data_IF_394065349669
#
_entry.id   IF_394065349669
#
_cell.length_a   1.000
_cell.length_b   1.000
_cell.length_c   1.000
_cell.angle_alpha   90.00
_cell.angle_beta   90.00
_cell.angle_gamma   90.00
#
_symmetry.space_group_name_H-M   'P 1'
#
loop_
_entity.id
_entity.type
_entity.pdbx_description
1 polymer ?
#
# COMPACT_ATOMS: atom_id res chain seq x y z
N UNK A 1 -17.12 11.13 -18.99
CA UNK A 1 -17.18 10.96 -17.40
C UNK A 1 -16.67 9.80 -16.91
N UNK A 2 -15.61 10.22 -15.77
CA UNK A 2 -14.78 9.15 -15.09
C UNK A 2 -15.95 8.71 -13.74
N UNK A 3 -15.79 7.57 -13.96
CA UNK A 3 -16.66 6.70 -12.75
C UNK A 3 -16.01 6.68 -11.86
N UNK A 4 -15.75 7.01 -10.54
CA UNK A 4 -14.74 7.34 -9.13
C UNK A 4 -15.49 6.22 -8.89
N UNK A 5 -14.75 4.34 -9.00
CA UNK A 5 -15.55 3.27 -8.62
C UNK A 5 -15.29 3.64 -7.16
N UNK A 6 -16.02 3.71 -6.30
CA UNK A 6 -15.71 4.30 -4.98
C UNK A 6 -16.11 3.20 -4.18
N UNK A 7 -14.48 2.04 -4.24
CA UNK A 7 -14.34 1.23 -3.22
C UNK A 7 -14.86 1.43 -1.65
N UNK A 8 -15.27 1.20 -1.28
CA UNK A 8 -16.03 0.98 0.05
C UNK A 8 -15.43 0.17 0.70
N UNK A 9 -14.34 0.66 1.33
CA UNK A 9 -13.21 -0.10 2.71
C UNK A 9 -13.93 -0.34 3.45
N UNK A 10 -15.18 -1.23 3.94
CA UNK A 10 -15.61 -2.05 4.96
C UNK A 10 -14.34 -2.51 5.65
N UNK A 11 -13.55 -2.09 6.80
CA UNK A 11 -13.11 -2.75 7.57
C UNK A 11 -13.00 -2.26 8.89
N UNK A 12 -14.23 -3.26 9.25
CA UNK A 12 -14.61 -3.32 11.01
C UNK A 12 -13.74 -3.12 11.61
N UNK A 13 -12.95 -2.07 12.57
CA UNK A 13 -13.51 -1.35 13.43
C UNK A 13 -12.54 0.48 13.56
N UNK A 14 -12.89 0.91 14.23
CA UNK A 14 -12.70 2.51 14.55
C UNK A 14 -12.97 3.10 13.05
N UNK A 15 -13.99 4.26 13.53
CA UNK A 15 -15.08 5.69 12.92
C UNK A 15 -14.38 6.25 12.04
N UNK A 16 -15.66 6.35 11.09
CA UNK A 16 -16.22 7.15 9.91
C UNK A 16 -15.27 7.44 8.85
N UNK A 17 -16.13 7.54 7.54
CA UNK A 17 -15.58 7.26 6.11
C UNK A 17 -15.55 8.90 5.95
N UNK A 18 -14.42 9.67 5.68
CA UNK A 18 -14.67 10.90 5.49
C UNK A 18 -12.81 11.30 4.98
N UNK A 19 -12.90 10.64 3.59
CA UNK A 19 -11.75 10.82 2.47
C UNK A 19 -10.45 10.74 3.29
N UNK A 20 -9.79 9.82 3.50
CA UNK A 20 -8.82 9.75 4.58
C UNK A 20 -7.48 9.89 3.43
N UNK A 21 -7.82 10.15 1.82
CA UNK A 21 -6.27 9.98 0.87
C UNK A 21 -4.92 10.69 2.00
N UNK A 22 -5.42 12.03 2.65
CA UNK A 22 -4.26 12.44 3.38
C UNK A 22 -3.58 11.59 4.53
N UNK A 23 -4.86 11.27 5.25
CA UNK A 23 -4.02 10.21 6.29
C UNK A 23 -3.80 8.97 6.05
N UNK A 24 -4.28 8.54 5.02
CA UNK A 24 -3.20 7.13 4.24
C UNK A 24 -2.37 7.62 3.71
N UNK A 25 -1.60 8.81 2.91
CA UNK A 25 -0.30 9.59 2.53
C UNK A 25 0.19 9.76 3.35
N UNK A 26 -0.11 9.87 5.05
CA UNK A 26 0.64 10.06 6.08
C UNK A 26 1.29 8.88 6.75
N UNK A 27 0.70 7.85 6.70
CA UNK A 27 0.83 6.19 7.03
C UNK A 27 1.39 5.46 5.93
N UNK A 28 1.38 5.51 4.78
CA UNK A 28 2.37 4.96 3.65
C UNK A 28 3.58 5.96 3.06
N UNK A 29 4.95 6.07 4.26
CA UNK A 29 5.90 6.22 4.20
C UNK A 29 6.89 5.53 4.07
N UNK A 30 8.27 5.74 3.30
CA UNK A 30 9.60 4.44 3.13
C UNK A 30 9.60 4.24 4.34
N UNK A 31 9.68 5.27 5.41
CA UNK A 31 10.12 5.02 6.68
C UNK A 31 9.17 3.58 7.18
N UNK A 32 7.53 3.38 6.91
CA UNK A 32 6.67 2.24 7.38
C UNK A 32 7.07 1.43 6.70
N UNK A 33 7.09 1.33 5.22
CA UNK A 33 7.53 0.74 4.70
C UNK A 33 9.42 -0.24 4.85
N UNK A 34 10.25 0.66 5.54
CA UNK A 34 11.50 0.34 6.16
C UNK A 34 11.25 -0.71 7.02
N UNK A 35 9.90 -0.64 7.72
CA UNK A 35 9.32 -1.50 9.19
C UNK A 35 9.32 -2.77 8.41
N UNK A 36 8.96 -3.18 7.14
CA UNK A 36 8.59 -4.64 6.71
C UNK A 36 9.59 -5.51 6.13
N UNK A 37 9.53 -6.69 6.30
CA UNK A 37 10.93 -7.55 5.74
C UNK A 37 11.16 -7.25 4.65
N UNK A 38 12.51 -6.84 4.40
CA UNK A 38 13.25 -7.21 2.97
C UNK A 38 12.12 -7.80 2.14
N UNK A 39 12.12 -9.42 2.42
CA UNK A 39 11.21 -9.92 1.26
C UNK A 39 10.11 -9.50 0.95
N UNK A 40 8.89 -9.38 2.13
CA UNK A 40 7.79 -8.59 1.31
C UNK A 40 7.87 -6.98 0.51
N UNK A 41 8.88 -6.14 1.13
CA UNK A 41 9.34 -5.42 0.11
C UNK A 41 9.97 -5.70 -1.37
N UNK A 42 10.36 -6.56 -1.50
CA UNK A 42 11.06 -7.35 -2.36
C UNK A 42 9.67 -7.81 -3.81
N UNK A 43 9.05 -8.57 -2.77
CA UNK A 43 7.94 -9.51 -3.22
C UNK A 43 7.19 -8.32 -4.03
N UNK A 44 6.70 -7.07 -3.18
CA UNK A 44 6.06 -6.30 -3.81
C UNK A 44 6.43 -5.34 -4.84
N UNK A 45 7.85 -5.07 -4.67
CA UNK A 45 8.52 -4.75 -6.05
C UNK A 45 7.75 -4.87 -7.13
N UNK A 46 8.50 -6.36 -7.36
CA UNK A 46 8.02 -6.97 -8.26
C UNK A 46 6.74 -7.25 -8.75
N UNK A 47 5.84 -7.54 -7.64
CA UNK A 47 4.25 -7.51 -7.36
C UNK A 47 3.62 -6.60 -8.79
N UNK A 48 4.71 -4.91 -8.22
CA UNK A 48 4.20 -3.80 -8.18
C UNK A 48 4.40 -3.31 -10.22
N UNK A 49 6.09 -4.18 -10.32
CA UNK A 49 6.44 -4.04 -11.71
C UNK A 49 5.66 -4.80 -12.69
N UNK A 50 5.00 -6.57 -12.16
CA UNK A 50 4.21 -7.48 -13.21
C UNK A 50 2.96 -6.81 -12.99
N UNK A 51 2.31 -5.82 -12.46
CA UNK A 51 1.38 -5.45 -12.35
C UNK A 51 0.04 -6.49 -11.54
N UNK A 52 0.70 -7.19 -10.91
CA UNK A 52 0.44 -8.74 -10.91
C UNK A 52 -0.47 -8.67 -9.37
N UNK A 53 -2.19 -8.07 -9.66
CA UNK A 53 -2.66 -7.94 -8.59
C UNK A 53 -3.14 -9.08 -7.70
N UNK A 54 -2.93 -9.95 -7.81
CA UNK A 54 -3.42 -11.23 -7.21
C UNK A 54 -2.11 -11.13 -6.12
N UNK A 55 -0.76 -11.26 -6.48
CA UNK A 55 0.45 -11.05 -5.42
C UNK A 55 0.12 -10.06 -4.62
N UNK A 56 0.15 -8.52 -5.33
CA UNK A 56 -0.15 -7.51 -4.37
C UNK A 56 -0.90 -7.54 -2.92
N UNK A 57 -2.41 -8.32 -3.95
CA UNK A 57 -3.12 -8.56 -2.64
C UNK A 57 -2.77 -9.34 -1.62
N UNK A 58 -2.06 -10.82 -1.76
CA UNK A 58 -1.52 -11.31 -1.09
C UNK A 58 -0.35 -11.36 -0.25
N UNK A 59 0.36 -9.88 -0.42
CA UNK A 59 1.53 -9.17 0.14
C UNK A 59 0.58 -8.38 0.85
N UNK A 60 -0.20 -6.97 0.79
CA UNK A 60 -1.00 -6.73 1.77
C UNK A 60 -1.54 -7.13 2.95
N UNK A 61 -2.77 -8.99 2.51
CA UNK A 61 -2.72 -9.13 3.65
C UNK A 61 -1.88 -9.90 3.95
N UNK A 62 -0.65 -10.19 4.29
CA UNK A 62 0.30 -10.49 4.79
C UNK A 62 0.95 -9.33 5.86
N UNK A 63 1.03 -8.06 5.34
CA UNK A 63 1.13 -6.80 5.88
C UNK A 63 0.39 -6.12 7.00
N UNK A 64 -0.92 -6.68 6.71
CA UNK A 64 -1.94 -6.42 7.44
C UNK A 64 -1.87 -7.38 8.51
N UNK A 65 -1.37 -8.37 9.17
CA UNK A 65 -1.10 -9.20 10.28
C UNK A 65 0.19 -8.15 11.27
N UNK A 66 0.71 -7.07 10.50
CA UNK A 66 1.76 -6.65 11.30
C UNK A 66 1.50 -5.21 11.64
N UNK A 67 0.99 -4.52 10.18
CA UNK A 67 0.69 -2.97 10.44
C UNK A 67 -0.43 -3.13 9.28
N UNK A 68 -1.81 -3.25 10.26
CA UNK A 68 -3.08 -3.05 9.57
C UNK A 68 -2.79 -1.45 8.96
N UNK A 69 -2.30 -0.50 9.58
CA UNK A 69 -2.62 1.20 8.54
C UNK A 69 -2.51 0.83 7.49
N UNK A 70 -0.66 0.49 7.45
CA UNK A 70 -0.14 0.46 6.36
C UNK A 70 -0.79 -0.39 5.34
N UNK A 71 -1.07 -1.46 5.31
CA UNK A 71 -1.74 -2.64 4.62
C UNK A 71 -3.06 -2.20 4.28
N UNK A 72 -3.94 -1.00 4.96
CA UNK A 72 -5.09 -0.06 4.31
C UNK A 72 -4.50 0.62 2.88
N UNK A 73 -3.50 1.26 3.59
CA UNK A 73 -3.06 2.22 2.67
C UNK A 73 -2.56 2.16 1.46
N UNK A 74 -1.77 1.04 1.18
CA UNK A 74 -0.98 -0.08 0.25
C UNK A 74 -2.44 -0.45 -0.49
N UNK A 75 -3.20 -1.17 -0.34
CA UNK A 75 -4.66 -1.49 -0.78
C UNK A 75 -5.32 -0.19 -0.84
N UNK A 76 -5.55 0.89 -0.82
CA UNK A 76 -5.89 1.97 -1.45
C UNK A 76 -5.15 2.40 -2.89
N UNK A 77 -3.86 2.25 -2.44
CA UNK A 77 -3.00 2.54 -3.76
C UNK A 77 -2.81 2.29 -4.80
N UNK A 78 -3.08 0.80 -4.18
CA UNK A 78 -3.62 -0.41 -5.54
C UNK A 78 -4.80 -0.27 -6.03
N UNK A 79 -5.72 -0.32 -5.41
CA UNK A 79 -6.84 0.16 -5.97
C UNK A 79 -6.93 0.79 -7.08
N UNK A 80 -6.12 2.36 -6.46
CA UNK A 80 -6.15 3.53 -7.34
C UNK A 80 -5.68 3.36 -8.82
N UNK A 81 -4.96 2.16 -8.83
CA UNK A 81 -3.83 2.09 -9.74
C UNK A 81 -2.67 2.54 -10.18
N UNK A 82 -2.26 3.09 -8.70
CA UNK A 82 -1.01 3.63 -8.22
C UNK A 82 0.08 3.15 -8.69
N UNK A 83 0.20 2.17 -8.57
CA UNK A 83 1.93 1.47 -8.74
C UNK A 83 2.66 2.10 -9.46
N UNK A 84 3.62 2.88 -9.93
CA UNK A 84 3.91 3.85 -10.08
C UNK A 84 4.39 4.63 -8.97
N UNK A 85 3.50 5.25 -8.32
CA UNK A 85 3.51 5.51 -6.66
C UNK A 85 4.20 4.95 -5.51
N UNK A 86 3.90 3.44 -5.84
CA UNK A 86 4.14 2.19 -5.14
C UNK A 86 5.57 1.95 -5.05
N UNK A 87 6.08 2.13 -6.75
CA UNK A 87 7.15 1.81 -6.89
C UNK A 87 8.10 3.00 -6.45
N UNK A 88 7.71 4.30 -6.39
CA UNK A 88 8.81 5.61 -6.47
C UNK A 88 9.15 4.99 -4.30
N UNK A 89 7.96 4.92 -3.79
CA UNK A 89 8.11 4.25 -2.67
C UNK A 89 9.39 3.15 -2.21
N UNK A 90 8.98 2.61 -2.29
CA UNK A 90 10.08 1.13 -2.72
C UNK A 90 11.60 1.42 -2.87
N UNK A 91 11.47 2.23 -4.28
CA UNK A 91 13.02 2.23 -4.46
C UNK A 91 13.62 3.40 -3.21
N UNK A 92 12.83 4.35 -2.77
CA UNK A 92 12.99 5.03 -1.44
C UNK A 92 13.66 4.53 -0.80
N UNK A 93 12.95 3.36 0.04
CA UNK A 93 13.75 2.26 1.28
C UNK A 93 15.00 1.99 0.63
N UNK A 94 14.77 1.26 -0.35
CA UNK A 94 16.00 0.53 -0.99
C UNK A 94 17.36 1.62 -1.19
N UNK A 95 16.68 2.98 -1.39
CA UNK A 95 17.97 3.65 -1.22
C UNK A 95 18.80 4.61 0.06
N UNK A 96 17.76 3.83 1.14
CA UNK A 96 17.99 4.84 2.44
C UNK A 96 19.17 3.79 3.00
N UNK A 97 19.70 2.94 2.51
CA UNK A 97 20.65 1.57 2.92
C UNK A 97 22.16 2.28 2.57
N UNK A 98 22.29 3.57 1.94
CA UNK A 98 23.87 4.07 2.18
C UNK A 98 24.71 4.59 3.37
#
# INVERSE_FOLDING_TARGET
MHKHIGVRYIYEDVKEPVSDEAAAQEVLTAETLATLPNDLLTQMHQAALDLDIELTLNIIGQVKKQNVPLANALLQLANQFQYERLLDLLEQVSTSFT
#
